data_IF_417021190830
#
_entry.id   IF_417021190830
#
_cell.length_a   1.000
_cell.length_b   1.000
_cell.length_c   1.000
_cell.angle_alpha   90.00
_cell.angle_beta   90.00
_cell.angle_gamma   90.00
#
_symmetry.space_group_name_H-M   'P 1'
#
loop_
_entity.id
_entity.type
_entity.pdbx_description
1 polymer ?
#
# COMPACT_ATOMS: atom_id res chain seq x y z
N UNK A 1 -2.43 -9.45 7.74
CA UNK A 1 -3.68 -8.95 7.11
C UNK A 1 -4.95 -8.70 7.50
N UNK A 2 -5.36 -9.42 7.46
CA UNK A 2 -7.33 -9.47 7.75
C UNK A 2 -6.64 -9.03 9.83
N UNK A 3 -6.06 -8.40 10.08
CA UNK A 3 -6.47 -7.80 11.65
C UNK A 3 -6.17 -6.27 11.28
N UNK A 4 -4.66 -5.68 10.32
CA UNK A 4 -4.44 -5.04 9.75
C UNK A 4 -5.39 -3.95 9.17
N UNK A 5 -6.09 -5.25 8.23
CA UNK A 5 -7.37 -4.26 7.51
C UNK A 5 -8.23 -3.69 8.45
N UNK A 6 -8.63 -4.94 9.36
CA UNK A 6 -10.01 -4.28 10.22
C UNK A 6 -9.48 -2.96 11.34
N UNK A 7 -8.06 -2.93 11.47
CA UNK A 7 -7.82 -1.73 12.26
C UNK A 7 -7.50 -0.48 11.75
N UNK A 8 -7.25 -0.52 10.09
CA UNK A 8 -7.36 0.41 8.90
C UNK A 8 -9.23 1.03 8.66
N UNK A 9 -9.50 -0.06 8.61
CA UNK A 9 -11.46 0.00 8.43
C UNK A 9 -11.83 0.97 9.65
N UNK A 10 -11.22 0.23 10.97
CA UNK A 10 -11.79 0.78 11.94
C UNK A 10 -11.39 2.53 12.18
N UNK A 11 -10.10 2.91 12.21
CA UNK A 11 -9.65 4.23 12.25
C UNK A 11 -10.47 5.07 11.08
N UNK A 12 -10.77 4.52 9.40
CA UNK A 12 -11.37 5.18 8.71
C UNK A 12 -12.86 5.33 9.28
N UNK A 13 -13.71 4.10 9.28
CA UNK A 13 -14.96 4.71 9.68
C UNK A 13 -14.82 5.70 11.18
N UNK A 14 -14.33 5.83 12.16
CA UNK A 14 -13.45 7.33 13.05
C UNK A 14 -14.13 8.22 12.56
N UNK A 15 -12.73 8.54 11.24
CA UNK A 15 -12.39 9.80 10.81
C UNK A 15 -13.50 10.00 9.67
N UNK A 16 -14.41 9.15 9.42
CA UNK A 16 -15.45 9.43 8.27
C UNK A 16 -14.79 9.52 6.99
N UNK A 17 -13.47 8.68 7.04
CA UNK A 17 -12.87 8.67 5.27
C UNK A 17 -13.39 7.91 4.67
N UNK A 18 -14.77 6.60 5.09
CA UNK A 18 -14.98 5.54 4.74
C UNK A 18 -16.47 6.01 3.56
N UNK A 19 -16.57 7.29 4.12
CA UNK A 19 -17.68 8.30 3.47
C UNK A 19 -17.37 8.97 2.39
N UNK A 20 -16.06 9.69 2.51
CA UNK A 20 -15.45 10.48 1.77
C UNK A 20 -14.59 9.77 0.73
N UNK A 21 -14.11 8.92 1.00
CA UNK A 21 -12.64 8.16 0.21
C UNK A 21 -13.25 7.23 -0.48
N UNK A 22 -13.16 7.32 -1.95
CA UNK A 22 -13.07 6.60 -3.20
C UNK A 22 -11.89 5.88 -3.28
N UNK A 23 -12.08 5.18 -4.74
CA UNK A 23 -10.67 4.96 -5.62
C UNK A 23 -10.24 6.00 -6.30
N UNK A 24 -10.70 7.30 -6.68
CA UNK A 24 -10.05 7.96 -7.21
C UNK A 24 -9.01 8.96 -5.97
N UNK A 25 -9.35 9.68 -4.86
CA UNK A 25 -9.16 9.73 -3.52
C UNK A 25 -8.09 8.64 -3.04
N UNK A 26 -8.25 7.70 -2.78
CA UNK A 26 -7.09 6.66 -2.52
C UNK A 26 -6.33 6.36 -3.59
N UNK A 27 -6.43 6.88 -5.20
CA UNK A 27 -5.09 6.79 -5.98
C UNK A 27 -4.54 7.87 -5.89
N UNK A 28 -4.76 9.13 -5.25
CA UNK A 28 -4.30 10.42 -5.38
C UNK A 28 -3.27 10.12 -4.05
N UNK A 29 -3.93 9.77 -2.99
CA UNK A 29 -3.25 9.89 -1.62
C UNK A 29 -2.01 8.46 -2.03
N UNK A 30 -2.16 7.47 -2.60
CA UNK A 30 -1.23 6.59 -2.96
C UNK A 30 0.07 7.24 -3.85
N UNK A 31 -0.37 8.36 -4.57
CA UNK A 31 0.71 8.58 -5.49
C UNK A 31 0.99 10.00 -4.50
N UNK A 32 1.14 10.33 -3.36
CA UNK A 32 1.29 11.73 -2.64
C UNK A 32 2.02 10.63 -1.37
N UNK A 33 1.60 9.50 -1.24
CA UNK A 33 2.74 8.48 -0.16
C UNK A 33 4.07 8.11 -0.89
N UNK A 34 4.00 7.64 -2.11
CA UNK A 34 5.26 7.42 -3.23
C UNK A 34 6.05 7.98 -2.76
N UNK A 35 5.67 9.66 -2.92
CA UNK A 35 6.47 10.77 -3.68
C UNK A 35 7.33 10.94 -2.15
N UNK A 36 6.80 11.04 -1.12
CA UNK A 36 7.24 10.90 0.26
C UNK A 36 7.85 10.27 0.50
N UNK A 37 7.46 8.69 0.45
CA UNK A 37 9.00 7.93 0.14
C UNK A 37 9.72 7.84 -0.42
N UNK A 38 9.92 8.41 -1.76
CA UNK A 38 10.89 8.54 -2.79
C UNK A 38 11.55 9.80 -2.35
N UNK A 39 11.35 10.65 -1.77
CA UNK A 39 12.19 11.60 -1.41
C UNK A 39 12.62 11.72 -0.23
N UNK A 40 11.85 10.63 0.92
CA UNK A 40 13.09 10.11 2.43
C UNK A 40 14.08 9.18 1.76
N UNK A 41 14.18 8.46 0.34
CA UNK A 41 14.54 7.51 -0.10
C UNK A 41 16.35 8.49 -0.63
N UNK A 42 16.09 9.51 -1.00
CA UNK A 42 17.12 10.15 -1.88
C UNK A 42 17.65 11.18 -0.22
N UNK A 43 17.44 11.27 0.54
CA UNK A 43 18.03 11.64 1.13
C UNK A 43 19.53 11.35 1.93
N UNK A 44 20.71 11.90 2.23
CA UNK A 44 21.70 11.99 2.22
C UNK A 44 22.07 12.77 3.55
N UNK A 45 22.31 12.21 4.84
CA UNK A 45 22.21 10.59 4.87
C UNK A 45 20.90 10.19 4.72
N UNK A 46 20.64 8.83 4.59
CA UNK A 46 18.94 8.64 4.52
C UNK A 46 18.73 8.76 6.56
N UNK A 47 17.72 8.89 6.10
CA UNK A 47 17.08 9.02 7.64
C UNK A 47 15.79 7.86 7.89
N UNK A 48 16.27 6.66 8.17
CA UNK A 48 15.49 5.59 7.85
C UNK A 48 14.01 5.41 9.06
N UNK A 49 14.15 6.06 9.77
CA UNK A 49 12.63 6.24 10.65
C UNK A 49 11.74 6.91 9.94
N UNK A 50 11.90 7.96 9.41
CA UNK A 50 11.02 8.94 8.14
C UNK A 50 10.74 7.79 6.99
N UNK A 51 11.73 7.02 6.25
CA UNK A 51 11.81 6.03 5.09
C UNK A 51 11.35 4.87 5.71
N UNK A 52 10.96 4.37 7.20
CA UNK A 52 10.11 3.54 7.61
C UNK A 52 8.27 4.10 7.87
N UNK A 53 8.31 5.14 8.01
CA UNK A 53 7.27 5.57 8.25
C UNK A 53 6.14 6.11 7.22
N UNK A 54 7.04 5.90 5.45
CA UNK A 54 6.49 6.18 4.47
C UNK A 54 5.84 4.85 3.95
N UNK A 55 6.52 3.72 4.41
CA UNK A 55 6.30 2.42 3.49
C UNK A 55 5.42 2.33 4.23
N UNK A 56 5.14 2.42 5.72
CA UNK A 56 3.92 2.06 6.47
C UNK A 56 2.19 2.93 5.34
N UNK A 57 2.67 4.35 5.39
CA UNK A 57 1.85 5.19 4.72
C UNK A 57 0.92 4.75 3.63
N UNK A 58 1.82 3.83 2.68
CA UNK A 58 1.73 3.66 0.87
C UNK A 58 1.36 2.23 1.42
N UNK A 59 1.65 1.50 2.31
CA UNK A 59 1.25 0.11 2.24
C UNK A 59 -0.55 0.45 3.23
N UNK A 60 -0.66 1.15 4.05
CA UNK A 60 -2.13 1.43 4.37
C UNK A 60 -3.14 1.94 3.44
N UNK A 61 -2.67 3.03 2.67
CA UNK A 61 -3.55 3.18 1.44
C UNK A 61 -3.41 2.07 0.49
N UNK A 62 -2.51 1.44 0.05
CA UNK A 62 -2.61 -0.16 -0.44
C UNK A 62 -3.56 -0.93 -0.05
N UNK A 63 -3.85 -1.26 1.29
CA UNK A 63 -4.68 -1.74 2.32
C UNK A 63 -6.07 -1.40 2.02
N UNK A 64 -6.04 -0.32 2.33
CA UNK A 64 -7.82 0.53 1.81
C UNK A 64 -8.07 -0.19 0.92
N UNK A 65 -7.82 0.26 -0.56
CA UNK A 65 -7.47 -0.19 -1.91
C UNK A 65 -7.88 -1.55 -2.28
N UNK A 66 -6.94 -2.47 -1.74
CA UNK A 66 -7.45 -3.80 -1.35
C UNK A 66 -8.77 -4.64 -1.03
N UNK A 67 -8.94 -3.95 0.06
CA UNK A 67 -10.04 -4.50 1.05
C UNK A 67 -11.10 -3.26 -0.07
N UNK A 68 -11.30 -2.49 -0.63
CA UNK A 68 -12.78 -1.74 -1.34
C UNK A 68 -12.73 -1.87 -2.62
N UNK A 69 -11.89 -2.74 -2.95
CA UNK A 69 -12.06 -3.50 -4.49
C UNK A 69 -11.95 -5.33 -4.11
N UNK A 70 -12.06 -5.78 -2.82
CA UNK A 70 -12.42 -7.29 -2.51
C UNK A 70 -11.35 -8.21 -3.18
N UNK A 71 -10.44 -7.32 -3.35
CA UNK A 71 -9.18 -8.27 -3.71
C UNK A 71 -8.56 -9.32 -2.64
N UNK A 72 -8.06 -10.21 -3.30
CA UNK A 72 -7.51 -11.87 -2.91
C UNK A 72 -6.15 -11.56 -3.17
N UNK A 73 -5.17 -10.52 -2.60
CA UNK A 73 -4.16 -9.63 -2.90
C UNK A 73 -2.93 -10.81 -2.22
N UNK A 74 -3.19 -11.92 -1.98
CA UNK A 74 -2.74 -13.33 -1.93
C UNK A 74 -1.99 -14.26 -2.63
N UNK A 75 -3.42 -14.27 -3.30
CA UNK A 75 -3.45 -15.27 -4.87
C UNK A 75 -2.78 -14.13 -5.56
N UNK A 76 -3.16 -12.84 -6.04
CA UNK A 76 -2.76 -12.03 -7.07
C UNK A 76 -1.25 -12.52 -7.11
N UNK A 77 -0.35 -11.95 -5.65
CA UNK A 77 0.93 -12.09 -5.48
C UNK A 77 1.51 -13.45 -5.85
N UNK A 78 1.14 -14.44 -5.27
CA UNK A 78 1.28 -16.11 -5.68
C UNK A 78 1.48 -16.29 -7.11
N UNK A 79 0.57 -15.76 -8.00
CA UNK A 79 0.19 -16.12 -9.46
C UNK A 79 1.32 -15.41 -9.99
N UNK A 80 1.63 -13.47 -9.47
CA UNK A 80 2.83 -12.89 -10.08
C UNK A 80 4.17 -13.52 -9.80
N UNK A 81 4.23 -14.17 -8.31
CA UNK A 81 5.46 -14.91 -8.37
C UNK A 81 5.60 -15.67 -9.09
N UNK A 82 4.61 -16.92 -9.44
CA UNK A 82 4.99 -17.80 -10.24
C UNK A 82 5.42 -17.42 -11.36
N UNK A 83 4.19 -16.49 -11.95
CA UNK A 83 4.88 -15.47 -13.41
C UNK A 83 6.63 -14.94 -13.66
N UNK A 84 6.59 -14.70 -12.72
CA UNK A 84 8.30 -14.32 -12.39
C UNK A 84 9.19 -15.08 -12.70
N UNK A 85 9.01 -16.10 -11.58
CA UNK A 85 10.24 -17.35 -11.40
C UNK A 85 10.20 -17.89 -12.98
N UNK A 86 8.98 -18.56 -13.60
CA UNK A 86 8.54 -18.60 -15.04
C UNK A 86 9.62 -18.41 -16.16
N UNK A 87 9.75 -16.50 -15.95
CA UNK A 87 10.27 -15.82 -16.75
C UNK A 87 11.79 -15.59 -16.59
N UNK A 88 12.74 -16.07 -15.35
CA UNK A 88 13.60 -16.05 -15.31
C UNK A 88 14.41 -17.28 -15.20
N UNK A 89 13.66 -18.26 -14.79
CA UNK A 89 14.42 -19.89 -15.33
C UNK A 89 13.78 -19.97 -16.41
N UNK A 90 13.81 -19.55 -17.02
CA UNK A 90 13.04 -19.86 -18.99
C UNK A 90 14.75 -19.27 -19.47
N UNK A 91 15.48 -18.54 -18.81
CA UNK A 91 16.76 -17.67 -19.33
C UNK A 91 18.14 -18.53 -18.70
#
# INVERSE_FOLDING_TARGET
MKTMTALMNAMRHRLGWDKTDNLASLMRYLNEEVNELTTESEQSPINEAALKAEVADVFMVLLAIIDDLDIDIHHELETKIAAIIKKYEQT
#
